data_IF_637293127209
#
_entry.id   IF_637293127209
#
_cell.length_a   1.000
_cell.length_b   1.000
_cell.length_c   1.000
_cell.angle_alpha   90.00
_cell.angle_beta   90.00
_cell.angle_gamma   90.00
#
_symmetry.space_group_name_H-M   'P 1'
#
loop_
_entity.id
_entity.type
_entity.pdbx_description
1 polymer ?
#
# COMPACT_ATOMS: atom_id res chain seq x y z
N UNK A 1 -15.98 2.39 -8.09
CA UNK A 1 -15.29 2.63 -8.03
C UNK A 1 -15.00 3.64 -7.18
N UNK A 2 -14.32 3.31 -6.12
CA UNK A 2 -13.22 4.15 -4.85
C UNK A 2 -12.32 4.98 -5.07
N UNK A 3 -12.12 6.15 -4.55
CA UNK A 3 -10.63 6.94 -4.28
C UNK A 3 -9.78 6.05 -3.76
N UNK A 4 -8.44 5.93 -4.31
CA UNK A 4 -7.13 5.46 -3.68
C UNK A 4 -6.41 6.57 -3.30
N UNK A 5 -6.12 6.56 -2.13
CA UNK A 5 -4.42 7.32 -2.07
C UNK A 5 -3.79 6.60 -1.04
N UNK A 6 -2.69 6.53 -1.76
CA UNK A 6 -1.22 6.03 -0.99
C UNK A 6 -0.56 6.85 -0.39
N UNK A 7 -0.51 7.44 0.62
CA UNK A 7 0.00 8.68 1.17
C UNK A 7 1.28 8.40 1.69
N UNK A 8 2.52 9.04 0.95
CA UNK A 8 3.71 8.45 1.51
C UNK A 8 4.50 9.41 3.25
N UNK A 9 4.81 7.78 4.26
CA UNK A 9 5.14 8.66 5.17
C UNK A 9 6.76 8.88 5.40
N UNK A 10 7.16 10.10 5.74
CA UNK A 10 8.24 10.59 5.41
C UNK A 10 9.23 10.36 6.54
N UNK A 11 8.44 10.20 7.85
CA UNK A 11 9.01 10.04 9.00
C UNK A 11 9.47 8.90 9.41
N UNK A 12 8.76 7.75 8.52
CA UNK A 12 9.14 6.12 9.00
C UNK A 12 10.53 5.67 8.40
N UNK A 13 11.10 5.56 8.97
CA UNK A 13 12.86 5.06 9.35
C UNK A 13 12.18 3.16 8.83
N UNK A 14 12.57 2.95 8.12
CA UNK A 14 12.24 1.65 7.03
C UNK A 14 13.09 0.83 7.95
N UNK A 15 12.62 -0.10 8.47
CA UNK A 15 12.92 -1.60 9.29
C UNK A 15 13.72 -2.10 8.77
N UNK A 16 15.03 -2.51 8.99
CA UNK A 16 16.43 -2.64 8.52
C UNK A 16 15.98 -4.44 8.97
N UNK A 17 14.54 -5.12 9.64
CA UNK A 17 14.54 -6.34 9.20
C UNK A 17 13.76 -6.72 8.13
N UNK A 18 13.24 -5.73 7.30
CA UNK A 18 12.50 -5.53 6.34
C UNK A 18 13.17 -5.12 5.00
N UNK A 19 14.58 -5.70 4.73
CA UNK A 19 15.29 -4.64 3.41
C UNK A 19 14.65 -4.52 2.04
N UNK A 20 13.64 -5.55 1.69
CA UNK A 20 12.66 -5.37 0.83
C UNK A 20 11.83 -4.07 0.56
N UNK A 21 11.72 -3.42 2.08
CA UNK A 21 10.88 -2.43 1.61
C UNK A 21 11.29 -1.43 1.32
N UNK A 22 10.71 -0.18 0.32
CA UNK A 22 11.96 0.68 -0.43
C UNK A 22 11.15 1.93 0.41
N UNK A 23 9.64 2.37 0.01
CA UNK A 23 8.79 3.46 0.73
C UNK A 23 7.42 2.27 1.30
N UNK A 24 6.82 3.17 1.92
CA UNK A 24 5.61 2.97 2.83
C UNK A 24 4.68 4.46 3.43
N UNK A 25 4.02 3.96 3.72
CA UNK A 25 2.58 4.60 4.16
C UNK A 25 1.39 4.34 4.22
N UNK A 26 0.62 5.51 5.02
CA UNK A 26 -0.64 4.85 5.07
C UNK A 26 -2.08 4.87 3.36
N UNK A 27 -2.55 3.83 3.88
CA UNK A 27 -3.26 3.64 2.43
C UNK A 27 -4.93 4.38 3.28
N UNK A 28 -5.40 5.04 2.02
CA UNK A 28 -6.52 5.67 2.27
C UNK A 28 -7.18 5.72 1.07
N UNK A 29 -8.80 4.81 1.30
CA UNK A 29 -10.06 4.88 0.40
C UNK A 29 -11.11 5.68 0.52
N UNK A 30 -11.57 6.23 -0.60
CA UNK A 30 -12.40 7.28 0.25
C UNK A 30 -12.70 8.20 0.93
N UNK A 31 -10.83 8.75 1.49
CA UNK A 31 -10.88 9.64 2.09
C UNK A 31 -10.83 8.67 3.61
N UNK A 32 -11.05 7.61 4.01
CA UNK A 32 -11.07 6.68 5.34
C UNK A 32 -9.57 6.19 5.17
N UNK A 33 -9.38 6.18 6.56
CA UNK A 33 -7.91 5.34 6.81
C UNK A 33 -8.57 4.11 6.64
N UNK A 34 -7.86 3.13 5.90
CA UNK A 34 -7.78 2.13 5.11
C UNK A 34 -6.85 0.49 5.64
N UNK A 35 -5.29 1.45 5.84
CA UNK A 35 -4.59 0.06 6.03
C UNK A 35 -3.13 1.02 6.02
N UNK A 36 -2.45 0.13 5.52
CA UNK A 36 -1.12 0.69 4.73
C UNK A 36 -0.80 -0.19 3.12
N UNK A 37 0.68 0.47 2.77
CA UNK A 37 1.21 0.59 1.61
C UNK A 37 2.85 0.63 1.92
N UNK A 38 3.06 -0.51 1.18
CA UNK A 38 4.32 -0.96 0.59
C UNK A 38 5.02 -0.86 -0.36
N UNK A 39 6.25 -0.13 -0.84
CA UNK A 39 6.84 0.04 -1.83
C UNK A 39 8.28 -1.18 -2.01
N UNK A 40 8.38 -2.24 -2.67
CA UNK A 40 9.30 -2.83 -2.48
C UNK A 40 10.58 -2.71 -3.03
N UNK A 41 11.53 -3.01 -2.87
CA UNK A 41 12.74 -2.68 -4.02
C UNK A 41 12.55 -3.87 -5.30
N UNK A 42 11.92 -4.63 -5.61
CA UNK A 42 12.11 -5.40 -6.70
C UNK A 42 11.05 -5.10 -7.51
N UNK A 43 10.27 -3.90 -7.15
CA UNK A 43 9.13 -2.94 -7.94
C UNK A 43 7.90 -3.30 -8.01
N UNK A 44 7.49 -4.32 -6.85
CA UNK A 44 6.07 -4.75 -6.69
C UNK A 44 5.59 -3.40 -5.64
N UNK A 45 4.57 -3.63 -5.27
CA UNK A 45 3.62 -2.59 -4.28
C UNK A 45 2.67 -3.54 -3.73
N UNK A 46 2.34 -3.24 -2.21
CA UNK A 46 1.86 -4.10 -1.32
C UNK A 46 0.98 -3.16 -0.98
N UNK A 47 -0.43 -3.31 -0.66
CA UNK A 47 -0.78 -3.19 0.41
C UNK A 47 -1.73 -4.20 1.75
N UNK A 48 -1.98 -3.46 2.91
CA UNK A 48 -2.57 -4.36 4.06
C UNK A 48 -3.67 -3.54 4.28
N UNK A 49 -4.39 -4.28 3.54
CA UNK A 49 -6.28 -3.22 3.89
C UNK A 49 -6.84 -4.19 5.36
N UNK A 50 -7.27 -2.89 6.28
CA UNK A 50 -7.46 -3.31 7.62
C UNK A 50 -8.96 -4.07 7.23
N UNK A 51 -9.33 -5.18 8.50
CA UNK A 51 -10.21 -6.02 8.14
C UNK A 51 -10.11 -7.21 6.96
N UNK A 52 -9.06 -7.30 6.01
CA UNK A 52 -8.69 -7.69 4.82
C UNK A 52 -7.37 -9.02 5.12
N UNK A 53 -7.40 -10.15 5.00
CA UNK A 53 -6.89 -11.15 5.61
C UNK A 53 -5.25 -10.84 4.59
N UNK A 54 -4.18 -10.77 4.66
CA UNK A 54 -3.07 -10.53 3.81
C UNK A 54 -2.86 -9.59 3.39
N UNK A 55 -1.94 -9.05 2.43
CA UNK A 55 -1.20 -8.27 1.44
C UNK A 55 -1.71 -8.35 0.06
N UNK A 56 -2.58 -7.39 -0.64
CA UNK A 56 -2.56 -7.10 -1.96
C UNK A 56 -1.36 -6.93 -2.68
N UNK A 57 -0.99 -7.36 -3.07
CA UNK A 57 0.58 -7.27 -4.30
C UNK A 57 0.53 -7.43 -5.67
N UNK A 58 0.69 -6.30 -6.02
CA UNK A 58 0.95 -6.29 -7.27
C UNK A 58 1.91 -5.45 -8.28
N UNK A 59 2.23 -5.39 -9.22
CA UNK A 59 3.46 -5.35 -10.28
C UNK A 59 3.36 -4.25 -10.34
N UNK A 60 3.27 -2.89 -10.22
CA UNK A 60 2.85 -1.44 -9.76
C UNK A 60 2.30 -0.39 -9.11
N UNK A 61 2.15 0.45 -8.97
CA UNK A 61 1.59 1.46 -8.01
C UNK A 61 -0.02 1.56 -9.03
N UNK A 62 0.17 1.77 -9.65
CA UNK A 62 -1.35 1.70 -10.90
C UNK A 62 -2.06 0.41 -10.60
N UNK A 63 -1.65 -0.78 -10.92
CA UNK A 63 -2.01 -2.13 -10.67
C UNK A 63 -2.70 -2.44 -9.47
N UNK A 64 -2.06 -1.97 -8.16
CA UNK A 64 -2.83 -1.56 -6.67
C UNK A 64 -3.76 -0.67 -6.86
N UNK A 65 -3.28 0.42 -6.95
CA UNK A 65 -4.46 1.21 -6.73
C UNK A 65 -6.05 0.59 -7.82
N UNK A 66 -5.85 0.36 -9.31
CA UNK A 66 -6.61 0.10 -9.61
C UNK A 66 -7.49 -1.48 -9.34
N UNK A 67 -6.50 -2.38 -8.54
CA UNK A 67 -7.08 -3.64 -7.85
C UNK A 67 -8.34 -3.04 -6.57
N UNK A 68 -7.40 -1.90 -5.84
CA UNK A 68 -8.17 -1.51 -4.16
C UNK A 68 -9.62 -0.65 -4.84
N UNK A 69 -9.09 0.18 -5.92
CA UNK A 69 -10.54 0.63 -6.34
C UNK A 69 -11.36 -0.08 -7.25
N UNK A 70 -11.67 -1.59 -6.99
CA UNK A 70 -12.51 -2.37 -7.44
C UNK A 70 -13.00 -3.35 -6.29
N UNK A 71 -11.91 -3.46 -5.66
CA UNK A 71 -12.57 -4.14 -4.33
C UNK A 71 -12.74 -3.71 -3.38
N UNK A 72 -12.64 -2.80 -3.22
CA UNK A 72 -13.28 -2.28 -1.79
C UNK A 72 -14.72 -1.85 -1.61
#
# INVERSE_FOLDING_TARGET
MHDVKLEHNDDETLDPAAPQVAARGSLFIDGHDAGSWEQRRDGTWAAHVRHRDGWIVEPSREALIGRLAGAA
#
